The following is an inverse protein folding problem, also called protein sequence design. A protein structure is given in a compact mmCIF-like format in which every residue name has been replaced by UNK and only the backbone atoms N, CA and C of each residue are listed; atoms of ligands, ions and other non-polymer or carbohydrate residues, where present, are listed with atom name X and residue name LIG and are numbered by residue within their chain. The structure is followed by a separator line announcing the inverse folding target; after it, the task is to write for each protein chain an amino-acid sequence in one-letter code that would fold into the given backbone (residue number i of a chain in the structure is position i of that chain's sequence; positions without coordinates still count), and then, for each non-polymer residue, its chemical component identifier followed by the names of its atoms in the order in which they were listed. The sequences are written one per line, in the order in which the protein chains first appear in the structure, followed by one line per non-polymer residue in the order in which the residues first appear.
data_IF_497518419925
#
_entry.id   IF_497518419925
#
_cell.length_a   1.000
_cell.length_b   1.000
_cell.length_c   1.000
_cell.angle_alpha   90.00
_cell.angle_beta   90.00
_cell.angle_gamma   90.00
#
_symmetry.space_group_name_H-M   'P 1'
#
loop_
_entity.id
_entity.type
_entity.pdbx_description
1 polymer ?
#
# COMPACT_ATOMS: atom_id res chain seq x y z
N UNK A 1 -18.13 -28.64 -23.70
CA UNK A 1 -17.01 -27.63 -23.97
C UNK A 1 -17.01 -26.65 -23.62
N UNK A 2 -17.07 -25.80 -22.49
CA UNK A 2 -17.00 -24.48 -22.28
C UNK A 2 -15.61 -23.42 -22.47
N UNK A 3 -15.60 -22.95 -23.28
CA UNK A 3 -14.18 -21.89 -23.89
C UNK A 3 -14.63 -20.78 -22.91
N UNK A 4 -13.68 -20.37 -21.85
CA UNK A 4 -13.38 -19.15 -21.01
C UNK A 4 -13.06 -18.47 -21.78
N UNK A 5 -13.69 -17.21 -21.85
CA UNK A 5 -13.54 -15.92 -22.75
C UNK A 5 -12.80 -15.39 -21.75
N UNK A 6 -11.20 -14.87 -22.06
CA UNK A 6 -10.20 -14.15 -21.25
C UNK A 6 -11.09 -12.53 -21.72
N UNK A 7 -11.55 -11.86 -20.80
CA UNK A 7 -11.61 -10.64 -21.22
C UNK A 7 -9.75 -10.36 -21.70
N UNK A 8 -9.36 -9.18 -22.74
CA UNK A 8 -7.90 -9.20 -22.66
C UNK A 8 -7.64 -7.25 -22.24
N UNK A 9 -6.47 -7.10 -21.85
CA UNK A 9 -6.53 -5.60 -21.20
C UNK A 9 -6.79 -4.40 -22.33
N UNK A 10 -6.50 -4.87 -23.70
CA UNK A 10 -7.10 -3.48 -24.69
C UNK A 10 -8.62 -3.48 -24.44
N UNK A 11 -9.61 -4.63 -24.27
CA UNK A 11 -10.65 -4.87 -24.34
C UNK A 11 -11.64 -3.46 -23.00
N UNK A 12 -10.50 -3.86 -21.65
CA UNK A 12 -10.53 -3.04 -21.01
C UNK A 12 -10.37 -1.64 -20.87
N UNK A 13 -9.44 -1.76 -21.50
CA UNK A 13 -9.25 0.37 -21.93
C UNK A 13 -9.72 0.78 -23.09
N UNK A 14 -10.51 -0.14 -23.98
CA UNK A 14 -11.43 0.46 -24.85
C UNK A 14 -12.55 1.20 -24.38
N UNK A 15 -13.18 -0.49 -23.25
CA UNK A 15 -14.59 0.13 -22.36
C UNK A 15 -14.32 1.60 -21.15
N UNK A 16 -13.15 1.98 -20.26
CA UNK A 16 -12.75 3.00 -20.11
C UNK A 16 -12.73 4.29 -21.05
N UNK A 17 -12.12 4.15 -22.14
CA UNK A 17 -12.56 5.11 -23.21
C UNK A 17 -13.79 5.64 -23.38
N UNK A 18 -14.37 4.16 -24.04
CA UNK A 18 -15.73 4.54 -24.48
C UNK A 18 -16.51 5.08 -23.09
N UNK A 19 -16.19 4.62 -21.90
CA UNK A 19 -17.03 5.60 -21.04
C UNK A 19 -16.50 7.24 -20.59
N UNK A 20 -15.48 7.56 -21.27
CA UNK A 20 -15.45 8.60 -21.12
C UNK A 20 -16.14 9.79 -22.08
N UNK A 21 -16.83 9.79 -22.62
CA UNK A 21 -17.20 11.03 -23.49
C UNK A 21 -18.59 11.10 -23.39
N UNK A 22 -19.57 10.74 -22.38
CA UNK A 22 -20.56 11.07 -21.72
C UNK A 22 -20.50 13.23 -20.95
N UNK A 23 -21.23 13.62 -21.73
CA UNK A 23 -21.07 15.14 -21.00
C UNK A 23 -21.54 15.21 -19.89
N UNK A 24 -21.30 15.94 -18.82
CA UNK A 24 -21.41 16.53 -17.23
C UNK A 24 -22.46 15.55 -16.20
N UNK A 25 -21.88 14.51 -16.12
CA UNK A 25 -22.48 13.94 -15.01
C UNK A 25 -21.41 13.61 -14.43
N UNK A 26 -21.11 13.83 -12.88
CA UNK A 26 -20.36 13.01 -11.97
C UNK A 26 -21.25 11.68 -11.75
N UNK A 27 -20.59 10.56 -12.04
CA UNK A 27 -21.22 9.45 -12.02
C UNK A 27 -20.49 8.92 -10.65
N UNK A 28 -21.17 8.96 -9.32
CA UNK A 28 -20.86 8.24 -8.63
C UNK A 28 -20.85 7.04 -8.34
N UNK A 29 -19.35 6.83 -7.71
CA UNK A 29 -19.50 5.11 -7.68
C UNK A 29 -20.50 4.17 -7.18
N UNK A 30 -21.19 4.08 -7.49
CA UNK A 30 -22.94 3.14 -6.45
C UNK A 30 -21.98 1.96 -5.57
N UNK A 31 -22.61 2.02 -4.93
CA UNK A 31 -22.27 0.99 -3.68
C UNK A 31 -22.33 -0.32 -4.16
N UNK A 32 -22.96 -0.57 -5.72
CA UNK A 32 -23.25 -1.76 -5.92
C UNK A 32 -21.69 -1.91 -6.67
N UNK A 33 -21.17 -0.68 -7.25
CA UNK A 33 -20.00 -0.79 -8.33
C UNK A 33 -18.65 -1.00 -7.30
N UNK A 34 -18.65 -0.27 -5.99
CA UNK A 34 -17.74 -0.02 -5.32
C UNK A 34 -17.21 -1.78 -4.61
N UNK A 35 -18.33 -2.33 -4.32
CA UNK A 35 -18.05 -3.65 -3.04
C UNK A 35 -17.04 -4.72 -4.15
N UNK A 36 -17.44 -4.93 -5.04
CA UNK A 36 -16.70 -5.93 -6.14
C UNK A 36 -15.29 -5.24 -6.05
N UNK A 37 -14.88 -4.31 -5.71
CA UNK A 37 -13.68 -3.60 -6.01
C UNK A 37 -12.99 -3.80 -4.38
N UNK A 38 -13.78 -3.35 -3.36
CA UNK A 38 -13.61 -3.54 -2.27
C UNK A 38 -12.93 -4.93 -1.64
N UNK A 39 -13.77 -6.19 -2.04
CA UNK A 39 -13.69 -7.81 -2.00
C UNK A 39 -12.26 -7.98 -2.93
N UNK A 40 -11.91 -7.51 -3.62
CA UNK A 40 -10.56 -7.31 -4.48
C UNK A 40 -9.38 -7.51 -3.77
N UNK A 41 -9.55 -6.08 -3.11
CA UNK A 41 -8.59 -5.50 -2.54
C UNK A 41 -8.33 -6.34 -0.63
N UNK A 42 -9.18 -7.14 -0.68
CA UNK A 42 -9.21 -7.25 0.38
C UNK A 42 -8.31 -8.41 0.56
N UNK A 43 -7.48 -8.75 2.25
CA UNK A 43 -6.25 -9.02 1.85
C UNK A 43 -5.10 -8.93 2.51
N UNK A 44 -3.84 -9.58 2.67
CA UNK A 44 -2.26 -9.18 3.30
C UNK A 44 -2.15 -8.67 2.33
N UNK A 45 -1.27 -7.39 2.14
CA UNK A 45 -0.21 -7.15 0.75
C UNK A 45 0.70 -6.95 1.43
N UNK A 46 1.83 -7.22 0.60
CA UNK A 46 3.31 -6.86 1.23
C UNK A 46 3.70 -5.61 0.64
N UNK A 47 4.50 -4.80 1.55
CA UNK A 47 4.41 -3.70 0.51
C UNK A 47 6.39 -3.64 -0.16
N UNK A 48 6.17 -3.77 -1.42
CA UNK A 48 7.47 -4.28 -2.63
C UNK A 48 8.61 -3.00 -2.22
N UNK A 49 7.63 -1.59 -2.65
CA UNK A 49 8.64 -0.65 -2.23
C UNK A 49 8.08 0.37 -1.33
N UNK A 50 8.47 1.20 -0.68
CA UNK A 50 8.53 2.41 0.26
C UNK A 50 8.90 4.19 -0.07
N UNK A 51 8.52 4.61 -0.48
CA UNK A 51 9.35 5.97 -0.69
C UNK A 51 8.40 6.98 -0.14
N UNK A 52 9.06 8.23 -0.15
CA UNK A 52 8.25 9.57 0.72
C UNK A 52 8.82 10.65 -0.09
N UNK A 53 8.37 11.39 -0.76
CA UNK A 53 8.54 12.69 -1.61
C UNK A 53 10.18 12.18 -2.21
N UNK A 54 10.50 10.69 -3.71
CA UNK A 54 11.26 10.03 -3.59
C UNK A 54 12.48 9.50 -2.66
N UNK A 55 12.32 9.57 -1.87
CA UNK A 55 13.28 8.48 -1.10
C UNK A 55 12.86 7.35 -0.11
N UNK A 56 13.92 6.52 0.25
CA UNK A 56 13.12 5.26 0.74
C UNK A 56 13.06 5.72 1.93
N UNK A 57 11.90 5.07 2.71
CA UNK A 57 11.67 5.24 3.89
C UNK A 57 12.35 5.32 5.04
N UNK A 58 13.13 3.83 5.09
CA UNK A 58 14.12 3.33 5.76
C UNK A 58 15.20 4.67 6.06
N UNK A 59 15.56 5.49 5.19
CA UNK A 59 16.53 6.25 5.30
C UNK A 59 16.32 7.65 5.86
N UNK A 60 14.38 8.10 5.62
CA UNK A 60 13.86 8.84 5.86
C UNK A 60 13.31 8.63 7.62
N UNK A 61 13.04 7.43 8.05
CA UNK A 61 13.08 6.92 9.41
C UNK A 61 14.22 6.96 10.15
N UNK A 62 15.51 6.78 9.65
CA UNK A 62 16.71 6.64 9.99
C UNK A 62 16.91 8.06 10.76
N UNK A 63 16.96 8.92 9.51
CA UNK A 63 17.27 10.52 9.94
C UNK A 63 16.57 11.25 10.80
N UNK A 64 15.29 10.96 10.62
CA UNK A 64 14.20 11.61 11.89
C UNK A 64 14.21 10.90 13.35
N UNK A 65 14.20 9.45 13.31
CA UNK A 65 14.18 9.10 14.43
C UNK A 65 15.21 8.51 15.86
N UNK A 66 16.25 8.04 14.65
CA UNK A 66 17.51 7.84 15.12
C UNK A 66 18.95 8.56 15.52
N UNK A 67 18.82 10.06 15.27
CA UNK A 67 18.78 11.18 15.64
C UNK A 67 20.26 11.52 15.86
N UNK A 68 21.07 10.89 14.08
CA UNK A 68 22.14 10.70 14.16
C UNK A 68 22.74 9.40 14.37
N UNK A 69 22.50 8.47 15.03
CA UNK A 69 23.10 6.99 15.31
C UNK A 69 22.68 6.19 13.87
N UNK A 70 23.97 5.30 13.47
CA UNK A 70 23.98 4.70 12.21
C UNK A 70 22.92 3.53 13.01
N UNK A 71 22.14 2.55 11.41
CA UNK A 71 21.55 1.58 11.45
C UNK A 71 22.27 0.89 10.19
N UNK A 72 23.37 0.00 10.62
CA UNK A 72 23.62 -0.56 10.04
C UNK A 72 22.70 -1.81 9.33
N UNK A 73 23.04 -2.50 8.31
CA UNK A 73 21.67 -4.25 7.87
C UNK A 73 20.42 -3.59 7.77
N UNK A 74 20.03 -1.64 7.17
CA UNK A 74 18.74 -1.89 8.03
C UNK A 74 17.62 -2.20 6.76
N UNK A 75 16.83 -2.84 7.70
CA UNK A 75 15.44 -3.82 6.66
C UNK A 75 14.15 -3.19 6.96
N UNK A 76 13.63 -2.94 5.99
CA UNK A 76 12.31 -2.79 6.48
C UNK A 76 11.04 -3.22 5.89
N UNK A 77 10.85 -3.97 6.15
CA UNK A 77 9.20 -4.75 6.13
C UNK A 77 7.77 -3.65 6.54
N UNK A 78 7.12 -4.14 5.44
CA UNK A 78 5.35 -3.57 5.66
C UNK A 78 4.81 -4.03 5.04
N UNK A 79 3.30 -4.66 6.02
CA UNK A 79 1.95 -5.14 5.58
C UNK A 79 1.01 -4.54 5.70
N UNK A 80 -0.25 -4.32 4.65
CA UNK A 80 -1.59 -3.61 4.93
C UNK A 80 -2.33 -5.00 5.21
N UNK A 81 -3.16 -4.90 5.75
CA UNK A 81 -4.63 -6.22 6.05
C UNK A 81 -5.58 -5.21 5.93
N UNK A 82 -6.13 -5.73 4.50
CA UNK A 82 -7.49 -4.90 4.29
C UNK A 82 -8.90 -5.78 4.83
N UNK A 83 -9.47 -5.43 5.54
CA UNK A 83 -10.87 -6.27 5.87
C UNK A 83 -11.90 -5.11 5.91
N UNK A 84 -13.44 -5.30 4.95
CA UNK A 84 -14.04 -4.31 4.96
C UNK A 84 -13.71 -2.53 4.93
N UNK A 85 -13.59 -1.61 6.07
CA UNK A 85 -13.66 -0.71 6.20
C UNK A 85 -12.17 -0.10 6.88
N UNK A 86 -11.79 -1.27 7.49
CA UNK A 86 -10.24 -1.64 8.52
C UNK A 86 -9.25 -1.63 7.57
N UNK A 87 -7.87 -1.13 7.58
CA UNK A 87 -6.89 -1.38 7.08
C UNK A 87 -6.24 -1.55 8.53
N UNK A 88 -5.30 -2.64 8.50
CA UNK A 88 -4.56 -2.73 9.48
C UNK A 88 -2.73 -2.87 8.75
N UNK A 89 -2.21 -1.33 9.29
CA UNK A 89 -1.08 -1.70 8.61
C UNK A 89 0.04 -1.88 10.00
N UNK A 90 1.26 -2.83 8.82
CA UNK A 90 1.90 -3.18 10.40
C UNK A 90 3.45 -2.74 9.70
N UNK A 91 4.45 -2.31 10.33
CA UNK A 91 5.86 -1.95 10.17
C UNK A 91 6.92 -2.88 10.58
N UNK A 92 7.74 -3.02 10.66
CA UNK A 92 8.69 -3.78 11.15
C UNK A 92 10.30 -2.64 10.50
N UNK A 93 10.93 -2.19 11.14
CA UNK A 93 12.54 -1.58 10.96
C UNK A 93 13.42 -2.57 11.87
N UNK A 94 14.53 -3.00 11.37
CA UNK A 94 15.46 -3.84 12.15
C UNK A 94 17.03 -4.07 11.76
N UNK A 95 17.77 -3.88 12.14
CA UNK A 95 19.18 -3.69 11.86
C UNK A 95 20.56 -4.19 12.99
N UNK A 96 21.49 -3.14 12.74
CA UNK A 96 22.46 -3.18 13.63
C UNK A 96 22.51 -2.09 14.32
N UNK A 97 22.65 -1.29 15.33
CA UNK A 97 22.60 0.17 15.43
C UNK A 97 24.46 0.28 15.82
N UNK A 98 25.01 1.44 15.71
CA UNK A 98 26.15 1.75 16.04
C UNK A 98 27.56 0.78 15.32
N UNK A 99 28.65 1.22 16.24
CA UNK A 99 29.57 0.42 15.31
C UNK A 99 30.96 -0.36 15.85
N UNK A 100 31.58 -1.22 15.62
CA UNK A 100 32.53 -2.34 16.28
C UNK A 100 31.73 -2.69 17.64
N UNK A 101 32.52 -2.44 18.88
CA UNK A 101 31.98 -3.55 19.49
C UNK A 101 30.57 -2.22 20.75
N UNK A 102 30.10 -1.53 20.67
CA UNK A 102 29.32 -1.01 21.04
C UNK A 102 27.82 -1.10 19.74
N UNK A 103 28.16 -2.08 19.01
CA UNK A 103 27.04 -2.63 18.08
C UNK A 103 25.57 -3.61 18.65
N UNK A 104 24.45 -3.15 18.54
CA UNK A 104 23.22 -3.89 19.41
C UNK A 104 22.35 -3.58 17.98
N UNK A 105 21.59 -4.85 18.22
CA UNK A 105 20.40 -5.15 17.38
C UNK A 105 19.28 -4.43 17.73
N UNK A 106 18.77 -3.57 17.06
CA UNK A 106 17.98 -2.73 16.42
C UNK A 106 16.48 -3.35 16.16
N UNK A 107 15.30 -3.40 16.79
CA UNK A 107 14.17 -3.90 16.55
C UNK A 107 13.11 -2.86 16.50
N UNK A 108 12.17 -2.15 15.67
CA UNK A 108 11.54 -1.15 16.29
C UNK A 108 9.97 -2.27 14.88
N UNK A 109 9.01 -2.09 16.17
CA UNK A 109 7.54 -2.02 15.25
C UNK A 109 6.51 -1.46 15.66
N UNK A 110 5.98 -1.34 14.44
CA UNK A 110 4.25 -0.69 14.41
C UNK A 110 3.46 -1.06 13.96
N UNK A 111 1.90 -1.07 14.51
CA UNK A 111 0.77 -1.18 14.14
C UNK A 111 0.01 -0.27 14.31
N UNK A 112 -0.66 0.08 13.11
CA UNK A 112 -2.29 1.31 12.90
C UNK A 112 -2.84 0.52 12.54
N UNK A 113 -4.15 0.84 13.22
CA UNK A 113 -5.18 0.56 12.63
C UNK A 113 -5.86 2.07 11.88
N UNK A 114 -6.14 1.96 10.90
CA UNK A 114 -6.76 2.90 9.65
C UNK A 114 -8.06 2.71 9.48
N UNK A 115 -9.12 3.45 9.35
CA UNK A 115 -10.10 3.38 8.78
C UNK A 115 -10.18 3.46 6.51
N UNK A 116 -10.47 3.33 6.04
CA UNK A 116 -10.39 2.77 4.59
C UNK A 116 -11.61 3.10 3.66
N UNK A 117 -11.06 3.68 2.49
CA UNK A 117 -12.65 3.67 1.41
C UNK A 117 -11.48 3.71 0.05
N UNK A 118 -12.70 3.50 -0.94
CA UNK A 118 -12.23 4.15 -2.42
C UNK A 118 -12.57 5.24 -2.79
N UNK A 119 -11.31 5.91 -2.89
CA UNK A 119 -11.77 7.52 -4.00
C UNK A 119 -12.87 7.61 -5.07
N UNK A 120 -14.24 8.10 -4.88
CA UNK A 120 -15.36 8.10 -5.70
C UNK A 120 -16.22 8.84 -5.20
N UNK A 121 -17.10 9.41 -6.32
CA UNK A 121 -17.94 10.24 -5.35
C UNK A 121 -19.63 9.45 -4.62
N UNK A 122 -19.43 9.82 -3.47
CA UNK A 122 -20.88 8.98 -2.57
C UNK A 122 -21.97 9.48 -3.20
#
# INVERSE_FOLDING_TARGET
MAKRTGVTSSEITERIKSAGSAERGSYNLSAATAEPLRRKLRGRWTVASHEVAGEAYLGRFIARSLKGLLLRQGAYRAEYEFKDRLCLKRVEISGILGEGEESAVYRYRLGVALSWDLAGPG
#
